data_IF_910366863246
#
_entry.id   IF_910366863246
#
_cell.length_a   1.000
_cell.length_b   1.000
_cell.length_c   1.000
_cell.angle_alpha   90.00
_cell.angle_beta   90.00
_cell.angle_gamma   90.00
#
_symmetry.space_group_name_H-M   'P 1'
#
loop_
_entity.id
_entity.type
_entity.pdbx_description
1 polymer ?
#
# COMPACT_ATOMS: atom_id res chain seq x y z
N UNK A 1 36.29 -35.01 10.28
CA UNK A 1 34.70 -34.45 10.39
C UNK A 1 34.61 -32.86 11.19
N UNK A 2 34.20 -31.92 10.55
CA UNK A 2 34.46 -30.33 10.76
C UNK A 2 32.67 -30.50 11.44
N UNK A 3 32.30 -29.86 12.31
CA UNK A 3 31.20 -29.98 13.39
C UNK A 3 30.96 -28.81 13.26
N UNK A 4 30.20 -27.82 12.62
CA UNK A 4 30.20 -26.07 13.51
C UNK A 4 29.15 -26.45 14.09
N UNK A 5 29.10 -26.13 15.10
CA UNK A 5 27.86 -25.46 16.18
C UNK A 5 27.52 -24.40 16.43
N UNK A 6 26.01 -23.96 16.73
CA UNK A 6 25.85 -22.38 17.03
C UNK A 6 26.85 -21.83 18.40
N UNK A 7 26.67 -23.06 19.20
CA UNK A 7 27.34 -22.80 20.58
C UNK A 7 28.83 -22.37 20.28
N UNK A 8 29.49 -22.33 19.52
CA UNK A 8 31.04 -22.28 19.07
C UNK A 8 31.41 -20.94 17.91
N UNK A 9 29.81 -20.84 17.58
CA UNK A 9 30.19 -19.81 16.53
C UNK A 9 29.55 -18.33 16.82
N UNK A 10 28.53 -18.70 18.03
CA UNK A 10 27.65 -17.47 18.32
C UNK A 10 26.66 -17.01 17.47
N UNK A 11 26.41 -17.47 16.90
CA UNK A 11 25.28 -17.08 15.29
C UNK A 11 25.13 -17.92 14.29
N UNK A 12 23.72 -18.53 13.97
CA UNK A 12 23.34 -19.24 12.62
C UNK A 12 24.25 -19.24 11.42
N UNK A 13 23.89 -17.97 11.20
CA UNK A 13 24.55 -17.23 9.66
C UNK A 13 26.05 -17.49 9.72
N UNK A 14 26.91 -17.04 10.44
CA UNK A 14 28.32 -17.70 10.77
C UNK A 14 28.76 -19.18 10.04
N UNK A 15 27.78 -20.01 11.07
CA UNK A 15 28.05 -21.76 10.20
C UNK A 15 27.55 -21.73 8.56
N UNK A 16 26.14 -21.10 8.64
CA UNK A 16 25.72 -21.10 7.13
C UNK A 16 26.87 -20.21 5.82
N UNK A 17 27.58 -19.56 6.48
CA UNK A 17 28.47 -19.05 5.85
C UNK A 17 29.79 -19.78 5.51
N UNK A 18 30.42 -20.65 6.60
CA UNK A 18 31.14 -21.23 6.63
C UNK A 18 30.79 -22.72 5.83
N UNK A 19 29.42 -23.26 6.08
CA UNK A 19 29.01 -24.00 5.47
C UNK A 19 29.17 -23.65 3.61
N UNK A 20 29.22 -22.63 3.57
CA UNK A 20 29.10 -22.49 1.94
C UNK A 20 30.67 -22.10 1.38
N UNK A 21 31.44 -21.60 2.10
CA UNK A 21 32.62 -21.59 1.54
C UNK A 21 33.36 -23.09 1.76
N UNK A 22 33.17 -24.07 2.94
CA UNK A 22 33.63 -25.28 2.51
C UNK A 22 32.94 -26.27 1.13
N UNK A 23 31.09 -25.95 0.85
CA UNK A 23 30.47 -26.24 -0.19
C UNK A 23 31.81 -25.97 -1.52
N UNK A 24 32.02 -24.70 -1.75
CA UNK A 24 32.69 -24.17 -2.84
C UNK A 24 33.88 -24.98 -2.96
N UNK A 25 34.68 -25.15 -2.12
CA UNK A 25 35.99 -25.99 -1.85
C UNK A 25 36.01 -27.56 -2.18
N UNK A 26 34.73 -27.95 -1.78
CA UNK A 26 34.33 -29.32 -1.76
C UNK A 26 34.25 -29.24 -3.42
N UNK A 27 33.58 -28.62 -4.30
CA UNK A 27 33.05 -28.66 -5.68
C UNK A 27 34.18 -28.07 -6.04
N UNK A 28 35.17 -27.02 -5.93
CA UNK A 28 36.10 -26.99 -6.96
C UNK A 28 37.33 -28.14 -6.93
N UNK A 29 37.48 -28.89 -5.59
CA UNK A 29 38.07 -30.65 -5.47
C UNK A 29 38.18 -31.19 -6.17
N UNK A 30 36.71 -31.22 -6.95
CA UNK A 30 35.98 -31.94 -7.86
C UNK A 30 35.72 -31.38 -8.78
N UNK A 31 36.41 -30.65 -9.24
CA UNK A 31 36.49 -29.70 -10.83
C UNK A 31 35.99 -29.49 -11.39
N UNK A 32 34.18 -29.23 -10.22
CA UNK A 32 33.01 -28.80 -10.75
C UNK A 32 33.41 -27.07 -11.00
N UNK A 33 33.12 -26.36 -11.99
CA UNK A 33 32.94 -25.26 -12.03
C UNK A 33 31.97 -24.11 -11.96
N UNK A 34 31.30 -23.33 -10.79
CA UNK A 34 30.05 -22.93 -10.77
C UNK A 34 30.27 -21.44 -11.51
N UNK A 35 29.40 -21.44 -12.30
CA UNK A 35 29.64 -20.01 -13.20
C UNK A 35 28.69 -18.99 -12.58
N UNK A 36 27.29 -19.39 -11.85
CA UNK A 36 26.49 -18.15 -11.35
C UNK A 36 25.73 -19.32 -9.72
N UNK A 37 25.35 -18.66 -9.06
CA UNK A 37 24.89 -18.84 -8.13
C UNK A 37 23.27 -17.89 -7.94
N UNK A 38 22.34 -18.18 -7.86
CA UNK A 38 21.21 -17.34 -7.30
C UNK A 38 21.06 -17.90 -5.87
N UNK A 39 20.92 -16.43 -5.18
CA UNK A 39 20.60 -16.83 -4.00
C UNK A 39 19.52 -15.45 -2.97
N UNK A 40 18.97 -15.57 -1.66
CA UNK A 40 18.41 -15.03 -1.09
C UNK A 40 19.24 -13.35 -1.02
N UNK A 41 18.59 -12.69 -0.19
CA UNK A 41 19.09 -11.51 -0.07
C UNK A 41 20.17 -11.00 1.18
N UNK A 42 21.49 -11.76 0.86
CA UNK A 42 22.06 -11.82 2.04
C UNK A 42 23.86 -11.24 1.20
N UNK A 43 23.93 -10.18 1.77
CA UNK A 43 25.43 -9.57 1.49
C UNK A 43 26.14 -10.19 1.67
N UNK A 44 26.53 -11.27 2.73
CA UNK A 44 27.90 -12.01 3.22
C UNK A 44 28.10 -13.32 1.98
N UNK A 45 26.91 -13.45 1.52
CA UNK A 45 27.12 -14.63 0.87
C UNK A 45 27.56 -14.01 -0.78
N UNK A 46 27.07 -12.87 -1.31
CA UNK A 46 27.91 -12.18 -2.45
C UNK A 46 29.13 -11.67 -2.38
N UNK A 47 29.87 -11.78 -0.93
CA UNK A 47 31.43 -11.63 -0.86
C UNK A 47 32.03 -12.76 -0.91
N UNK A 48 31.46 -14.11 -0.44
CA UNK A 48 31.87 -15.33 -0.11
C UNK A 48 32.31 -15.76 -2.16
N UNK A 49 31.00 -15.64 -2.82
CA UNK A 49 30.56 -15.47 -3.86
C UNK A 49 31.37 -15.56 -5.15
N UNK A 50 31.83 -13.96 -4.61
CA UNK A 50 33.12 -12.78 -5.05
C UNK A 50 34.05 -13.15 -5.26
N UNK A 51 34.27 -13.61 -4.06
CA UNK A 51 35.73 -14.56 -3.30
C UNK A 51 36.55 -15.44 -3.93
N UNK A 52 35.31 -16.03 -4.25
CA UNK A 52 35.45 -17.38 -5.97
C UNK A 52 35.14 -17.22 -7.26
N UNK A 53 35.36 -16.23 -7.64
CA UNK A 53 34.83 -15.36 -8.85
C UNK A 53 33.71 -16.29 -9.18
N UNK A 54 32.58 -16.13 -9.09
CA UNK A 54 30.98 -16.80 -8.98
C UNK A 54 30.41 -15.43 -9.08
N UNK A 55 29.49 -15.63 -10.46
CA UNK A 55 28.31 -14.38 -10.71
C UNK A 55 27.62 -14.66 -9.39
N UNK A 56 26.76 -13.69 -8.48
CA UNK A 56 25.86 -13.78 -7.72
C UNK A 56 24.74 -13.08 -8.16
N UNK A 57 23.39 -13.76 -8.00
CA UNK A 57 22.33 -12.74 -8.72
C UNK A 57 21.31 -13.29 -7.63
N UNK A 58 20.78 -12.85 -7.44
CA UNK A 58 19.28 -12.62 -6.19
C UNK A 58 18.36 -12.90 -6.82
N UNK A 59 17.52 -13.49 -5.65
CA UNK A 59 16.58 -14.59 -6.26
C UNK A 59 15.30 -13.28 -6.07
N UNK A 60 14.75 -13.34 -7.56
CA UNK A 60 13.33 -12.59 -7.84
C UNK A 60 12.42 -13.18 -7.01
N UNK A 61 12.02 -14.63 -6.87
CA UNK A 61 10.83 -14.93 -6.39
C UNK A 61 10.89 -14.34 -4.60
N UNK A 62 11.90 -14.64 -4.12
CA UNK A 62 12.01 -13.63 -2.36
C UNK A 62 11.42 -12.35 -2.64
N UNK A 63 12.52 -11.84 -4.03
CA UNK A 63 12.01 -10.49 -3.86
C UNK A 63 11.06 -10.08 -4.27
N UNK A 64 10.36 -10.64 -4.57
CA UNK A 64 8.94 -10.50 -5.02
C UNK A 64 7.61 -10.77 -3.83
N UNK A 65 8.11 -11.75 -3.46
CA UNK A 65 7.03 -12.45 -2.02
C UNK A 65 7.72 -10.85 -1.02
N UNK A 66 8.88 -10.82 -1.05
CA UNK A 66 8.73 -9.75 0.35
C UNK A 66 8.15 -8.24 -0.21
N UNK A 67 8.34 -7.96 -1.14
CA UNK A 67 7.50 -6.56 -2.25
C UNK A 67 5.92 -7.11 -2.28
N UNK A 68 5.51 -8.24 -1.92
CA UNK A 68 4.23 -8.84 -1.57
C UNK A 68 3.37 -8.39 -0.43
N UNK A 69 4.93 -8.89 0.61
CA UNK A 69 4.33 -8.72 1.70
C UNK A 69 4.10 -7.50 2.60
N UNK A 70 5.03 -6.46 1.84
CA UNK A 70 4.69 -5.09 2.67
C UNK A 70 3.77 -4.36 1.45
N UNK A 71 3.27 -4.64 0.53
CA UNK A 71 2.22 -4.03 -0.28
C UNK A 71 0.70 -4.49 1.02
N UNK A 72 0.94 -5.72 1.30
CA UNK A 72 -0.58 -6.20 1.94
C UNK A 72 -0.23 -5.83 3.17
N UNK A 73 0.96 -5.55 4.13
CA UNK A 73 1.27 -4.62 5.23
C UNK A 73 0.70 -3.32 5.14
N UNK A 74 1.16 -2.65 4.27
CA UNK A 74 0.63 -1.30 4.07
C UNK A 74 -0.62 -0.92 3.78
N UNK A 75 -1.31 -1.90 3.19
CA UNK A 75 -2.72 -2.23 2.64
C UNK A 75 -3.50 -2.35 4.18
N UNK A 76 -2.87 -2.95 4.82
CA UNK A 76 -3.65 -3.35 6.08
C UNK A 76 -3.51 -2.11 7.12
N UNK A 77 -2.41 -1.32 7.39
CA UNK A 77 -2.19 -0.08 7.45
C UNK A 77 -3.18 0.88 7.05
N UNK A 78 -3.45 0.97 5.78
CA UNK A 78 -4.39 2.34 5.59
C UNK A 78 -5.76 1.53 5.57
N UNK A 79 -5.92 0.48 5.71
CA UNK A 79 -7.30 -0.20 6.17
C UNK A 79 -7.52 0.11 7.98
N UNK A 80 -6.41 0.58 8.57
CA UNK A 80 -6.37 0.47 10.06
C UNK A 80 -6.13 2.21 10.40
N UNK A 81 -5.88 2.68 9.89
CA UNK A 81 -5.77 4.12 10.10
C UNK A 81 -7.16 4.84 9.21
N UNK A 82 -8.50 4.94 10.25
CA UNK A 82 -9.62 5.73 9.84
C UNK A 82 -8.88 7.03 9.40
N UNK A 83 -9.31 7.74 8.31
CA UNK A 83 -9.00 9.23 8.14
C UNK A 83 -9.82 9.63 9.33
N UNK A 84 -8.76 10.59 10.76
CA UNK A 84 -9.30 11.43 11.43
C UNK A 84 -10.78 12.31 11.00
N UNK A 85 -11.35 11.85 9.76
CA UNK A 85 -12.25 13.00 9.68
C UNK A 85 -13.44 12.63 10.46
N UNK A 86 -13.32 13.11 11.28
CA UNK A 86 -14.62 13.04 12.38
C UNK A 86 -15.87 13.93 11.06
N UNK A 87 -17.10 12.97 11.35
CA UNK A 87 -18.41 13.57 10.55
C UNK A 87 -18.77 14.44 10.73
N UNK A 88 -18.46 14.99 11.75
CA UNK A 88 -18.94 16.35 12.26
C UNK A 88 -18.29 17.22 12.19
N UNK A 89 -16.97 17.38 11.46
CA UNK A 89 -15.88 17.94 10.67
C UNK A 89 -16.57 18.49 9.27
N UNK A 90 -17.82 17.56 8.75
CA UNK A 90 -17.73 17.88 7.32
C UNK A 90 -18.71 19.47 7.01
N UNK A 91 -18.68 19.75 5.94
CA UNK A 91 -19.13 21.36 6.09
C UNK A 91 -19.68 21.74 4.60
N UNK A 92 -19.56 20.34 3.82
CA UNK A 92 -20.36 19.94 2.72
C UNK A 92 -21.25 18.66 2.37
N UNK A 93 -22.17 18.65 1.59
CA UNK A 93 -22.90 16.80 1.18
C UNK A 93 -21.49 15.90 0.74
N UNK A 94 -20.78 17.03 -0.39
CA UNK A 94 -19.90 16.30 -0.73
C UNK A 94 -19.31 15.29 -0.03
N UNK A 95 -18.50 16.17 1.34
CA UNK A 95 -17.10 15.28 2.02
C UNK A 95 -18.07 14.11 2.78
N UNK A 96 -19.97 14.45 3.14
CA UNK A 96 -20.22 13.52 4.15
C UNK A 96 -20.32 12.42 2.96
N UNK A 97 -20.41 11.81 1.37
CA UNK A 97 -20.30 10.96 0.86
C UNK A 97 -19.02 10.36 1.07
N UNK A 98 -18.03 10.56 0.89
CA UNK A 98 -16.67 9.77 1.36
C UNK A 98 -16.86 9.30 2.32
N UNK A 99 -17.73 9.52 3.56
CA UNK A 99 -17.54 8.27 4.51
C UNK A 99 -18.14 7.39 4.32
N UNK A 100 -17.95 5.40 5.33
CA UNK A 100 -18.46 4.49 4.77
C UNK A 100 -19.65 4.41 5.55
N UNK A 101 -20.88 3.52 5.22
CA UNK A 101 -22.19 2.95 5.71
C UNK A 101 -21.64 2.78 6.94
N UNK A 102 -20.81 2.35 7.78
CA UNK A 102 -20.00 1.94 9.11
C UNK A 102 -20.01 3.44 10.10
N UNK A 103 -19.24 4.34 9.29
CA UNK A 103 -19.30 5.77 9.88
C UNK A 103 -20.07 6.78 9.90
N UNK A 104 -21.23 6.16 9.04
CA UNK A 104 -22.42 7.02 8.95
C UNK A 104 -23.02 6.40 10.14
N UNK A 105 -23.01 5.15 10.34
CA UNK A 105 -24.35 4.35 11.41
C UNK A 105 -23.86 4.72 12.30
N UNK A 106 -22.44 5.08 12.77
CA UNK A 106 -21.63 5.04 14.18
C UNK A 106 -22.15 6.78 14.41
N UNK A 107 -21.79 7.47 13.34
CA UNK A 107 -22.16 8.71 13.81
C UNK A 107 -23.83 9.23 13.84
N UNK A 108 -24.46 7.96 13.30
CA UNK A 108 -26.20 8.06 13.45
C UNK A 108 -26.55 7.80 15.33
N UNK A 109 -25.98 6.51 15.32
CA UNK A 109 -25.92 5.79 16.85
C UNK A 109 -25.39 6.74 17.88
N UNK A 110 -24.80 7.61 18.02
CA UNK A 110 -24.08 8.96 18.45
C UNK A 110 -24.74 10.01 19.09
N UNK A 111 -26.00 10.23 17.88
CA UNK A 111 -26.46 11.40 17.85
C UNK A 111 -27.91 11.23 17.73
N UNK A 112 -28.16 9.98 18.59
CA UNK A 112 -29.70 9.25 18.72
C UNK A 112 -30.42 9.33 17.64
N UNK A 113 -29.83 9.17 15.89
CA UNK A 113 -30.52 8.96 14.40
C UNK A 113 -30.59 8.00 14.49
N UNK A 114 -31.58 7.25 13.61
CA UNK A 114 -31.86 6.46 12.94
C UNK A 114 -30.66 5.74 12.09
N UNK A 115 -30.74 4.35 12.01
CA UNK A 115 -29.36 3.74 11.63
C UNK A 115 -29.98 2.65 10.46
N UNK A 116 -31.10 2.41 10.35
CA UNK A 116 -31.61 1.79 8.93
C UNK A 116 -31.60 2.38 7.82
N UNK A 117 -31.38 1.74 6.42
CA UNK A 117 -31.79 2.41 5.42
C UNK A 117 -30.46 2.24 4.40
N UNK A 118 -30.75 2.73 3.53
CA UNK A 118 -29.44 3.13 2.44
C UNK A 118 -28.43 4.09 2.81
N UNK A 119 -27.44 3.52 1.91
CA UNK A 119 -26.09 4.88 2.45
C UNK A 119 -26.58 6.26 1.69
N UNK A 120 -27.61 6.42 0.97
CA UNK A 120 -28.17 7.60 0.64
C UNK A 120 -29.05 8.54 2.02
N UNK A 121 -29.88 7.65 2.46
CA UNK A 121 -30.67 7.93 3.41
C UNK A 121 -29.70 8.57 5.17
N UNK A 122 -28.97 7.25 5.02
CA UNK A 122 -27.89 7.99 5.76
C UNK A 122 -27.13 9.40 6.20
N UNK A 123 -26.60 9.60 4.96
CA UNK A 123 -25.93 10.79 3.98
C UNK A 123 -26.84 12.08 4.33
N UNK A 124 -28.18 11.97 3.96
CA UNK A 124 -29.36 12.87 4.01
C UNK A 124 -29.48 13.10 5.66
N UNK A 125 -29.66 12.25 6.18
CA UNK A 125 -29.94 12.43 7.57
C UNK A 125 -28.36 13.07 8.65
N UNK A 126 -27.54 12.68 8.02
CA UNK A 126 -25.95 13.30 8.50
C UNK A 126 -26.01 14.75 7.85
N UNK A 127 -26.15 14.98 6.80
CA UNK A 127 -26.34 16.26 6.40
C UNK A 127 -27.42 17.23 6.76
N UNK A 128 -28.38 16.64 7.44
CA UNK A 128 -29.94 17.75 7.77
C UNK A 128 -29.26 17.93 9.22
N UNK A 129 -28.54 17.08 10.07
CA UNK A 129 -28.37 17.07 11.49
C UNK A 129 -27.19 17.98 11.52
N UNK A 130 -26.10 18.12 10.43
CA UNK A 130 -24.90 19.04 10.23
C UNK A 130 -25.23 20.50 9.82
N UNK A 131 -26.17 20.78 9.55
CA UNK A 131 -27.27 21.78 8.65
C UNK A 131 -26.36 22.36 7.36
N UNK A 132 -26.07 21.34 6.96
CA UNK A 132 -25.13 21.44 5.46
C UNK A 132 -26.24 21.92 4.48
N UNK A 133 -25.20 23.14 3.83
CA UNK A 133 -26.17 23.61 2.44
C UNK A 133 -26.27 22.82 1.74
N UNK A 134 -27.48 22.90 0.83
CA UNK A 134 -27.85 22.08 -0.01
C UNK A 134 -27.29 22.61 -1.22
N UNK A 135 -26.79 21.75 -1.82
CA UNK A 135 -26.08 21.65 -2.96
C UNK A 135 -26.90 22.01 -4.27
N UNK A 136 -27.03 23.48 -4.32
CA UNK A 136 -28.38 24.45 -4.92
C UNK A 136 -28.89 25.89 -4.48
N UNK A 137 -28.09 26.39 -3.43
CA UNK A 137 -28.69 27.56 -2.89
C UNK A 137 -27.27 28.68 -3.13
N UNK A 138 -27.04 29.11 -4.42
CA UNK A 138 -26.52 30.67 -4.89
C UNK A 138 -27.89 31.08 -5.10
N UNK A 139 -27.40 32.20 -5.34
CA UNK A 139 -28.84 33.82 -6.00
C UNK A 139 -28.46 33.43 -7.31
N UNK A 140 -29.16 33.91 -7.91
CA UNK A 140 -29.86 33.94 -9.64
C UNK A 140 -28.43 34.88 -10.35
N UNK A 141 -28.06 34.45 -10.72
CA UNK A 141 -27.14 34.68 -11.90
C UNK A 141 -26.84 34.52 -13.02
N UNK A 142 -28.30 35.37 -13.39
CA UNK A 142 -28.80 35.45 -15.12
C UNK A 142 -27.24 35.58 -15.42
N UNK A 143 -27.26 34.18 -16.19
CA UNK A 143 -26.11 33.42 -17.21
C UNK A 143 -26.82 33.61 -18.64
N UNK A 144 -26.63 34.65 -19.11
CA UNK A 144 -27.23 35.12 -20.69
C UNK A 144 -25.66 33.64 -21.11
N UNK A 145 -26.57 32.99 -22.15
CA UNK A 145 -25.74 31.98 -22.89
C UNK A 145 -24.96 32.62 -23.89
N UNK A 146 -23.64 32.52 -24.12
CA UNK A 146 -23.09 33.14 -25.02
C UNK A 146 -23.21 32.33 -26.12
N UNK A 147 -24.11 32.76 -27.31
CA UNK A 147 -24.03 32.06 -28.55
C UNK A 147 -23.12 31.39 -28.71
N UNK A 148 -23.39 29.93 -29.48
CA UNK A 148 -22.09 29.09 -29.75
C UNK A 148 -21.10 29.81 -30.76
N UNK A 149 -21.53 30.88 -31.69
CA UNK A 149 -21.11 31.09 -32.70
C UNK A 149 -21.22 32.71 -33.47
N UNK A 150 -20.92 33.50 -32.59
CA UNK A 150 -21.04 34.97 -32.94
C UNK A 150 -20.46 35.67 -34.49
N UNK A 151 -19.75 34.96 -35.03
CA UNK A 151 -19.56 34.81 -36.44
C UNK A 151 -20.48 34.72 -37.43
N UNK A 152 -21.50 33.90 -37.34
CA UNK A 152 -21.95 33.79 -38.48
C UNK A 152 -23.61 34.59 -38.68
N UNK A 153 -23.64 35.87 -37.30
CA UNK A 153 -24.75 36.16 -37.49
C UNK A 153 -24.89 37.77 -38.75
N UNK A 154 -23.46 37.89 -38.68
CA UNK A 154 -22.95 39.32 -39.75
C UNK A 154 -22.78 38.48 -41.46
N UNK A 155 -24.03 37.71 -42.06
CA UNK A 155 -24.44 38.14 -43.61
C UNK A 155 -26.12 37.86 -43.87
N UNK A 156 -26.41 38.89 -43.53
CA UNK A 156 -27.99 39.30 -44.15
C UNK A 156 -28.50 40.61 -44.18
#
# INVERSE_FOLDING_TARGET
>A
MVTLTRSETGSSWKIETQALELALKILQDKGITIGEVIHDDNAQVDAILKAHNIVSQKDLWHKCKNVMGKFKENLQEKRRTPKESTVEAASTIAEVAVFSIVQLKEYCREHNLPQSGSKLQLMQRVSVHLKLPKAGASPEIQRQRPLKYPELAATT
#
